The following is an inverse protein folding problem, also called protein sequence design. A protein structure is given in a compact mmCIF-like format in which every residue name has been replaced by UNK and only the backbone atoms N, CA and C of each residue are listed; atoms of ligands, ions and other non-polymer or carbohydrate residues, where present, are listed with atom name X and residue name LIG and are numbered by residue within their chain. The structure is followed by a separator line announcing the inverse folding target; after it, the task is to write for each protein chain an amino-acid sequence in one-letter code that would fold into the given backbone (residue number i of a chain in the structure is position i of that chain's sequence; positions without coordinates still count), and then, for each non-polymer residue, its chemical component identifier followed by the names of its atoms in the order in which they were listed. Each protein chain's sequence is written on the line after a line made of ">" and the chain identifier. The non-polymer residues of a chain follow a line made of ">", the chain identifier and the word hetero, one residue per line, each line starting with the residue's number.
data_IF_755191938518
#
_entry.id   IF_755191938518
#
_cell.length_a   1.000
_cell.length_b   1.000
_cell.length_c   1.000
_cell.angle_alpha   90.00
_cell.angle_beta   90.00
_cell.angle_gamma   90.00
#
_symmetry.space_group_name_H-M   'P 1'
#
loop_
_entity.id
_entity.type
_entity.pdbx_description
1 polymer ?
#
# COMPACT_ATOMS: atom_id res chain seq x y z
N UNK A 1 -0.26 1.43 -23.06
CA UNK A 1 0.40 2.32 -22.35
C UNK A 1 0.46 3.55 -22.87
N UNK A 2 0.88 4.06 -24.02
CA UNK A 2 1.16 5.65 -24.13
C UNK A 2 -0.01 6.45 -24.03
N UNK A 3 -1.49 5.83 -24.15
CA UNK A 3 -2.88 6.57 -23.60
C UNK A 3 -2.80 6.93 -22.31
N UNK A 4 -2.28 6.29 -21.29
CA UNK A 4 -2.13 6.66 -19.83
C UNK A 4 -0.70 7.38 -19.28
N UNK A 5 0.25 7.44 -19.91
CA UNK A 5 1.14 8.19 -19.87
C UNK A 5 1.22 9.68 -20.06
N UNK A 6 0.36 9.71 -21.20
CA UNK A 6 0.31 11.44 -22.01
C UNK A 6 -0.97 12.03 -20.90
N UNK A 7 -1.55 11.31 -20.09
CA UNK A 7 -2.09 12.09 -19.31
C UNK A 7 -1.65 13.01 -17.92
N UNK A 8 -2.13 13.68 -17.56
CA UNK A 8 -1.37 14.95 -16.36
C UNK A 8 -1.55 13.74 -15.13
N UNK A 9 -0.45 13.73 -14.40
CA UNK A 9 -0.65 13.23 -12.91
C UNK A 9 -1.57 13.44 -11.85
N UNK A 10 -2.35 14.24 -12.17
CA UNK A 10 -3.64 14.51 -11.34
C UNK A 10 -4.54 13.26 -11.76
N UNK A 11 -4.78 13.48 -12.94
CA UNK A 11 -6.05 12.41 -13.78
C UNK A 11 -5.46 11.02 -13.73
N UNK A 12 -4.05 10.67 -13.78
CA UNK A 12 -3.70 9.28 -13.68
C UNK A 12 -3.62 8.82 -12.27
N UNK A 13 -3.37 10.10 -11.11
CA UNK A 13 -3.79 9.89 -9.78
C UNK A 13 -5.15 9.64 -9.43
N UNK A 14 -6.23 9.72 -10.00
CA UNK A 14 -7.34 10.00 -9.68
C UNK A 14 -8.10 9.01 -10.42
N UNK A 15 -7.43 8.12 -11.73
CA UNK A 15 -7.75 6.67 -12.23
C UNK A 15 -7.38 5.79 -11.40
N UNK A 16 -6.00 6.09 -10.89
CA UNK A 16 -5.46 4.88 -9.87
C UNK A 16 -6.15 4.51 -8.59
N UNK A 17 -6.76 5.48 -7.94
CA UNK A 17 -7.51 6.30 -6.88
C UNK A 17 -8.75 5.39 -7.41
N UNK A 18 -9.33 5.69 -7.82
CA UNK A 18 -10.78 5.15 -8.21
C UNK A 18 -10.96 4.06 -8.57
N UNK A 19 -10.20 3.08 -9.58
CA UNK A 19 -9.22 2.08 -9.09
C UNK A 19 -9.43 0.75 -8.24
N UNK A 20 -8.40 1.68 -6.78
CA UNK A 20 -8.79 1.07 -6.08
C UNK A 20 -9.52 0.93 -4.90
N UNK A 21 -10.70 2.35 -5.22
CA UNK A 21 -11.68 2.09 -4.37
C UNK A 21 -12.46 1.01 -4.85
N UNK A 22 -12.72 1.03 -6.02
CA UNK A 22 -13.70 -0.07 -7.29
C UNK A 22 -13.02 -1.58 -6.75
N UNK A 23 -11.74 -1.71 -6.55
CA UNK A 23 -11.65 -3.04 -5.89
C UNK A 23 -11.56 -3.59 -4.66
N UNK A 24 -11.88 -2.20 -3.90
CA UNK A 24 -12.25 -2.26 -2.54
C UNK A 24 -13.63 -2.54 -1.61
N UNK A 25 -14.83 -1.93 -3.06
CA UNK A 25 -15.94 -1.75 -3.37
C UNK A 25 -16.32 -3.48 -4.15
N UNK A 26 -15.51 -4.19 -4.65
CA UNK A 26 -15.95 -5.21 -5.32
C UNK A 26 -15.64 -6.15 -4.45
N UNK A 27 -14.40 -6.05 -3.54
CA UNK A 27 -14.57 -7.00 -2.23
C UNK A 27 -15.28 -6.92 -1.48
N UNK A 28 -15.95 -5.52 -0.73
CA UNK A 28 -16.99 -5.77 -0.13
C UNK A 28 -18.60 -6.16 -0.73
N UNK A 29 -18.54 -6.31 -1.64
CA UNK A 29 -19.81 -7.11 -2.00
C UNK A 29 -19.96 -8.28 -1.76
N UNK A 30 -18.83 -9.16 -1.67
CA UNK A 30 -19.27 -10.24 -1.27
C UNK A 30 -19.78 -10.24 0.40
N UNK A 31 -20.37 -9.27 1.07
CA UNK A 31 -21.46 -8.80 2.12
C UNK A 31 -22.87 -9.45 1.58
N UNK A 32 -23.54 -9.07 0.33
CA UNK A 32 -24.10 -9.49 -0.30
C UNK A 32 -24.72 -11.09 -0.37
N UNK A 33 -24.13 -12.02 -0.46
CA UNK A 33 -23.85 -13.27 -0.75
C UNK A 33 -23.82 -14.18 0.99
N UNK A 34 -22.77 -13.34 1.30
CA UNK A 34 -22.45 -13.81 2.41
C UNK A 34 -22.83 -13.14 3.76
N UNK A 35 -23.76 -13.46 5.50
CA UNK A 35 -24.27 -12.39 5.90
C UNK A 35 -23.01 -12.56 7.35
N UNK A 36 -22.92 -13.88 7.14
CA UNK A 36 -21.97 -14.87 8.47
C UNK A 36 -20.90 -14.92 7.61
N UNK A 37 -19.70 -14.95 8.23
CA UNK A 37 -17.64 -15.44 7.65
C UNK A 37 -18.01 -16.36 9.11
N UNK A 38 -17.02 -17.25 8.89
CA UNK A 38 -16.44 -18.36 9.79
C UNK A 38 -15.03 -18.01 10.24
N UNK A 39 -14.83 -17.20 11.42
CA UNK A 39 -13.73 -16.46 12.38
C UNK A 39 -12.01 -17.40 11.31
N UNK A 40 -12.17 -18.32 11.30
CA UNK A 40 -11.09 -18.83 10.68
C UNK A 40 -10.82 -17.85 9.37
N UNK A 41 -12.19 -17.97 8.28
CA UNK A 41 -11.37 -17.53 7.07
C UNK A 41 -11.48 -15.85 7.20
N UNK A 42 -11.99 -15.19 8.13
CA UNK A 42 -11.95 -13.74 8.47
C UNK A 42 -10.09 -13.68 8.97
N UNK A 43 -10.07 -14.71 9.63
CA UNK A 43 -8.62 -14.08 10.23
C UNK A 43 -7.35 -14.42 9.52
N UNK A 44 -7.24 -15.54 7.91
CA UNK A 44 -7.06 -15.84 6.97
C UNK A 44 -7.30 -14.32 6.16
N UNK A 45 -7.58 -14.02 5.67
CA UNK A 45 -8.49 -12.21 5.07
C UNK A 45 -7.76 -11.29 5.91
N UNK A 46 -7.64 -11.14 7.04
CA UNK A 46 -7.02 -10.33 8.10
C UNK A 46 -5.71 -10.81 8.07
N UNK A 47 -4.51 -11.86 8.24
CA UNK A 47 -3.60 -12.28 8.05
C UNK A 47 -2.46 -12.24 6.75
N UNK A 48 -3.71 -12.15 5.34
CA UNK A 48 -2.99 -12.20 4.49
C UNK A 48 -3.03 -10.60 3.93
N UNK A 49 -4.05 -9.50 4.25
CA UNK A 49 -3.69 -7.91 4.22
C UNK A 49 -2.90 -7.70 5.14
N UNK A 50 -2.84 -8.11 5.99
CA UNK A 50 -1.19 -7.46 6.87
C UNK A 50 -0.29 -7.80 5.78
N UNK A 51 0.29 -9.19 6.11
CA UNK A 51 1.08 -9.63 5.48
C UNK A 51 1.41 -8.97 4.36
N UNK A 52 0.58 -8.45 3.27
CA UNK A 52 0.87 -7.74 1.75
C UNK A 52 1.58 -6.44 1.95
N UNK A 53 0.68 -5.61 3.27
CA UNK A 53 1.13 -4.13 3.64
C UNK A 53 2.46 -4.24 4.42
N UNK A 54 2.83 -5.36 5.09
CA UNK A 54 4.39 -5.27 5.71
C UNK A 54 4.93 -5.51 4.48
N UNK A 55 4.70 -6.35 3.46
CA UNK A 55 5.92 -6.17 2.18
C UNK A 55 5.96 -5.47 1.25
N UNK A 56 4.85 -4.35 1.25
CA UNK A 56 4.96 -3.26 0.59
C UNK A 56 5.72 -2.27 1.36
N UNK A 57 5.80 -1.91 2.81
CA UNK A 57 6.41 -1.07 3.20
C UNK A 57 8.02 -1.41 3.13
N UNK A 58 8.23 -2.49 3.14
CA UNK A 58 9.66 -2.77 3.26
C UNK A 58 9.88 -2.56 1.41
N UNK A 59 10.00 -3.03 0.82
CA UNK A 59 10.36 -3.67 -0.66
C UNK A 59 9.57 -2.13 -1.70
N UNK A 60 8.90 -1.26 -1.25
CA UNK A 60 8.45 -0.24 -2.37
C UNK A 60 8.55 1.05 -1.23
N UNK A 61 8.70 0.98 0.59
CA UNK A 61 9.18 2.30 0.90
C UNK A 61 10.65 2.07 1.69
N UNK A 62 10.67 1.26 2.06
CA UNK A 62 12.14 1.30 2.69
C UNK A 62 13.15 1.05 2.41
N UNK A 63 13.12 0.13 1.58
CA UNK A 63 14.50 0.00 0.30
C UNK A 63 14.60 1.06 -0.26
N UNK A 64 13.76 1.27 -0.69
CA UNK A 64 13.83 2.89 -1.95
C UNK A 64 14.67 3.63 -0.68
N UNK A 65 13.88 3.80 0.51
CA UNK A 65 14.32 5.19 1.56
C UNK A 65 16.06 5.11 2.03
N UNK A 66 16.32 3.78 2.83
CA UNK A 66 17.87 3.60 2.82
C UNK A 66 18.48 3.96 1.25
N UNK A 67 18.30 3.64 0.29
CA UNK A 67 19.15 3.80 -1.23
C UNK A 67 19.11 5.54 -1.39
N UNK A 68 17.78 6.09 -0.96
CA UNK A 68 17.82 8.10 -0.81
C UNK A 68 18.67 8.23 0.24
N UNK A 69 19.17 7.57 0.89
CA UNK A 69 19.32 8.37 2.37
C UNK A 69 20.82 8.20 2.43
N UNK A 70 21.52 7.16 1.44
CA UNK A 70 23.09 7.28 0.75
C UNK A 70 23.68 8.66 0.45
N UNK A 71 23.15 9.17 0.21
CA UNK A 71 23.41 10.65 -0.30
C UNK A 71 23.53 11.91 0.06
N UNK A 72 22.71 11.35 1.91
CA UNK A 72 22.35 12.57 2.69
C UNK A 72 24.21 12.53 3.95
N UNK A 73 23.71 13.47 4.31
CA UNK A 73 24.48 14.48 5.72
C UNK A 73 24.53 13.62 6.91
N UNK A 74 23.72 12.60 6.88
CA UNK A 74 22.93 11.82 8.20
C UNK A 74 23.34 10.20 7.47
N UNK A 75 23.59 9.39 8.90
CA UNK A 75 23.95 8.17 8.95
C UNK A 75 22.55 7.42 8.20
N UNK A 76 22.96 6.57 6.51
CA UNK A 76 22.21 6.15 6.37
C UNK A 76 20.45 5.78 6.79
N UNK A 77 21.06 4.78 7.82
CA UNK A 77 19.28 4.15 8.82
C UNK A 77 18.73 5.19 9.15
N UNK A 78 19.29 6.62 9.63
CA UNK A 78 18.71 7.64 10.70
C UNK A 78 17.19 7.94 9.61
N UNK A 79 17.38 8.43 8.47
CA UNK A 79 16.42 9.44 7.95
C UNK A 79 14.95 8.29 7.58
N UNK A 80 15.25 6.93 6.95
CA UNK A 80 14.42 6.08 6.59
C UNK A 80 13.61 5.33 8.07
N UNK A 81 14.55 5.15 9.19
CA UNK A 81 14.30 4.99 10.70
C UNK A 81 13.52 6.21 11.27
N UNK A 82 13.62 7.14 11.55
CA UNK A 82 12.69 8.35 11.42
C UNK A 82 11.25 8.45 11.31
N UNK A 83 11.43 8.34 10.00
CA UNK A 83 10.04 8.30 8.56
C UNK A 83 9.53 7.10 8.54
N UNK A 84 9.99 5.98 8.82
CA UNK A 84 9.30 4.81 9.44
C UNK A 84 8.76 4.89 10.54
N UNK A 85 9.31 5.17 11.62
CA UNK A 85 8.83 5.17 12.85
C UNK A 85 7.69 6.14 13.05
N UNK A 86 7.92 7.89 12.04
CA UNK A 86 6.39 8.36 12.74
C UNK A 86 5.19 8.09 11.83
N UNK A 87 5.61 7.62 10.35
CA UNK A 87 4.99 6.79 9.69
C UNK A 87 3.72 6.03 10.12
N UNK A 88 4.65 4.96 11.12
CA UNK A 88 3.85 3.54 11.66
C UNK A 88 2.93 3.81 12.71
N UNK A 89 2.98 4.63 13.43
CA UNK A 89 2.49 5.68 15.05
C UNK A 89 1.05 6.38 14.52
#
# INVERSE_FOLDING_TARGET
>A
MEWFVSLSPVMQAALAGTFTWGVTALGASAVFFFKEINKKVLNGMLGFAAGVMIAASFWSLLSPAIEMSASGPLPVWVPPAVGFLLGAL
#
